data_IF_451821258183
#
_entry.id   IF_451821258183
#
_cell.length_a   1.000
_cell.length_b   1.000
_cell.length_c   1.000
_cell.angle_alpha   90.00
_cell.angle_beta   90.00
_cell.angle_gamma   90.00
#
_symmetry.space_group_name_H-M   'P 1'
#
loop_
_entity.id
_entity.type
_entity.pdbx_description
1 polymer ?
#
# COMPACT_ATOMS: atom_id res chain seq x y z
N UNK A 1 28.81 2.73 -0.90
CA UNK A 1 27.67 3.01 -0.86
C UNK A 1 27.47 4.02 0.06
N UNK A 2 27.45 4.11 1.10
CA UNK A 2 27.47 5.21 2.88
C UNK A 2 28.40 6.05 2.80
N UNK A 3 29.27 5.64 2.04
CA UNK A 3 30.42 6.94 2.55
C UNK A 3 30.36 7.67 1.49
N UNK A 4 29.99 7.27 0.37
CA UNK A 4 29.68 8.39 -1.23
C UNK A 4 28.44 9.19 -0.49
N UNK A 5 27.66 8.46 0.21
CA UNK A 5 26.13 9.54 0.34
C UNK A 5 26.33 10.01 1.29
N UNK A 6 27.08 10.29 2.27
CA UNK A 6 27.91 10.82 3.72
C UNK A 6 28.61 12.35 3.11
N UNK A 7 29.26 11.71 2.26
CA UNK A 7 30.27 12.65 1.16
C UNK A 7 29.50 13.91 0.58
N UNK A 8 28.14 13.50 0.10
CA UNK A 8 27.81 14.39 -0.80
C UNK A 8 26.22 15.17 -0.05
N UNK A 9 26.11 15.29 1.42
CA UNK A 9 25.92 15.67 2.37
C UNK A 9 24.16 14.99 2.75
N UNK A 10 24.26 13.95 2.13
CA UNK A 10 22.85 13.36 2.16
C UNK A 10 22.56 12.16 4.14
N UNK A 11 21.84 13.64 4.76
CA UNK A 11 22.04 13.16 6.18
C UNK A 11 21.14 11.97 6.74
N UNK A 12 20.02 11.72 6.42
CA UNK A 12 18.87 10.79 6.44
C UNK A 12 18.40 9.84 5.37
N UNK A 13 19.54 8.79 5.39
CA UNK A 13 19.17 7.26 4.90
C UNK A 13 19.41 5.99 5.66
N UNK A 14 18.92 4.75 5.10
CA UNK A 14 18.98 4.04 5.83
C UNK A 14 19.57 2.58 4.78
N UNK A 15 20.29 2.00 5.19
CA UNK A 15 20.73 1.14 4.15
C UNK A 15 20.87 0.09 4.25
N UNK A 16 19.84 -1.22 3.94
CA UNK A 16 19.80 -2.66 4.39
C UNK A 16 20.01 -3.61 3.13
N UNK A 17 20.71 -5.09 3.53
CA UNK A 17 21.10 -5.70 2.68
C UNK A 17 19.50 -6.79 2.73
N UNK A 18 18.65 -7.37 1.22
CA UNK A 18 18.27 -7.41 0.59
C UNK A 18 18.32 -8.89 0.26
N UNK A 19 18.07 -10.15 1.50
CA UNK A 19 18.07 -11.43 0.77
C UNK A 19 17.26 -11.92 -0.12
N UNK A 20 17.37 -12.62 -1.42
CA UNK A 20 16.03 -13.00 -2.35
C UNK A 20 15.44 -14.29 -1.51
N UNK A 21 13.97 -14.11 -1.41
CA UNK A 21 13.36 -15.39 -0.86
C UNK A 21 13.29 -16.40 -1.91
N UNK A 22 13.35 -17.34 -1.60
CA UNK A 22 13.59 -18.92 -1.90
C UNK A 22 12.43 -18.92 -3.13
N UNK A 23 11.13 -18.89 -2.65
CA UNK A 23 10.20 -18.60 -3.58
C UNK A 23 10.44 -17.60 -5.05
N UNK A 24 10.29 -16.41 -4.71
CA UNK A 24 10.68 -15.68 -5.91
C UNK A 24 11.90 -15.70 -6.87
N UNK A 25 12.88 -16.52 -5.93
CA UNK A 25 14.17 -17.17 -7.17
C UNK A 25 13.47 -18.20 -7.84
N UNK A 26 12.93 -19.10 -7.24
CA UNK A 26 12.38 -20.14 -8.14
C UNK A 26 11.29 -19.42 -9.12
N UNK A 27 9.94 -18.83 -8.65
CA UNK A 27 9.70 -18.35 -10.06
C UNK A 27 10.85 -17.49 -10.78
N UNK A 28 11.79 -17.07 -10.40
CA UNK A 28 12.16 -16.51 -11.77
C UNK A 28 13.34 -17.57 -12.40
N UNK A 29 13.30 -18.66 -11.83
CA UNK A 29 14.41 -20.02 -12.60
C UNK A 29 13.05 -20.43 -13.69
N UNK A 30 11.88 -20.26 -13.03
CA UNK A 30 11.35 -20.91 -13.99
C UNK A 30 10.46 -20.28 -15.34
N UNK A 31 10.55 -18.93 -14.81
CA UNK A 31 10.61 -17.59 -15.80
C UNK A 31 11.58 -17.59 -17.10
N UNK A 32 12.79 -17.63 -16.54
CA UNK A 32 14.19 -17.22 -17.46
C UNK A 32 14.64 -18.34 -17.67
N UNK A 33 14.62 -19.62 -17.42
CA UNK A 33 15.82 -20.76 -17.14
C UNK A 33 16.90 -20.88 -16.00
N UNK A 34 16.90 -22.36 -15.80
CA UNK A 34 18.06 -22.58 -14.59
C UNK A 34 19.22 -21.57 -14.49
N UNK A 35 20.16 -21.30 -15.66
CA UNK A 35 20.83 -20.94 -15.70
C UNK A 35 21.19 -19.68 -15.78
N UNK A 36 19.95 -18.82 -15.87
CA UNK A 36 20.01 -17.13 -15.91
C UNK A 36 20.01 -16.43 -14.05
N UNK A 37 19.85 -17.76 -13.48
CA UNK A 37 19.89 -17.01 -11.58
C UNK A 37 21.59 -16.72 -11.32
N UNK A 38 21.92 -15.60 -11.61
CA UNK A 38 23.11 -15.10 -10.86
C UNK A 38 22.73 -14.74 -9.83
N UNK A 39 24.18 -15.10 -8.75
CA UNK A 39 23.96 -14.47 -7.21
C UNK A 39 23.10 -13.05 -7.12
N UNK A 40 22.29 -12.73 -7.07
CA UNK A 40 21.66 -11.30 -6.84
C UNK A 40 22.16 -11.10 -5.47
N UNK A 41 22.71 -10.36 -5.14
CA UNK A 41 22.26 -9.82 -4.03
C UNK A 41 21.65 -8.35 -4.44
N UNK A 42 21.21 -8.48 -3.26
CA UNK A 42 19.81 -7.53 -2.90
C UNK A 42 20.37 -5.89 -2.35
N UNK A 43 20.07 -4.75 -2.23
CA UNK A 43 20.42 -3.51 -1.69
C UNK A 43 19.53 -2.63 -1.60
N UNK A 44 18.94 -2.49 -0.33
CA UNK A 44 17.54 -1.47 0.01
C UNK A 44 18.09 -0.39 -0.07
N UNK A 45 18.01 1.02 -0.65
CA UNK A 45 18.64 2.54 0.26
C UNK A 45 16.60 2.99 0.49
N UNK A 46 16.53 3.54 1.40
CA UNK A 46 15.74 4.16 1.95
C UNK A 46 15.95 5.69 2.41
N UNK A 47 15.71 6.74 1.79
CA UNK A 47 15.83 8.25 2.14
C UNK A 47 14.88 9.14 2.63
N UNK A 48 14.77 10.31 2.82
CA UNK A 48 13.73 11.28 3.44
C UNK A 48 13.39 11.97 2.38
N UNK A 49 13.84 12.11 1.49
CA UNK A 49 13.13 13.20 0.37
C UNK A 49 13.15 12.50 -0.87
N UNK A 50 12.39 12.87 -2.41
CA UNK A 50 12.39 12.11 -3.63
C UNK A 50 13.54 12.80 -4.18
N UNK A 51 13.79 13.79 -4.23
CA UNK A 51 15.10 14.40 -4.55
C UNK A 51 16.32 13.77 -4.33
N UNK A 52 16.41 12.98 -3.56
CA UNK A 52 17.67 12.56 -2.78
C UNK A 52 17.20 10.94 -3.45
N UNK A 53 16.28 10.48 -3.42
CA UNK A 53 16.37 8.94 -4.27
C UNK A 53 16.95 9.02 -5.50
N UNK A 54 16.70 10.47 -6.15
CA UNK A 54 17.07 10.81 -7.83
C UNK A 54 18.64 10.47 -7.68
N UNK A 55 18.94 11.37 -6.68
CA UNK A 55 20.64 12.22 -6.49
C UNK A 55 21.33 10.77 -6.23
N UNK A 56 20.63 9.73 -5.06
CA UNK A 56 21.57 8.43 -5.02
C UNK A 56 21.57 7.41 -6.38
N UNK A 57 20.45 7.65 -7.22
CA UNK A 57 20.64 6.65 -8.23
C UNK A 57 21.94 7.59 -9.41
N UNK A 58 21.96 8.53 -8.96
CA UNK A 58 22.79 9.38 -10.31
C UNK A 58 24.63 9.14 -9.66
N UNK A 59 24.60 9.11 -8.27
CA UNK A 59 25.81 8.61 -7.72
C UNK A 59 26.05 7.56 -7.84
N UNK A 60 25.30 6.18 -7.76
CA UNK A 60 25.17 5.11 -8.42
C UNK A 60 25.58 4.90 -9.55
N UNK A 61 24.89 5.37 -10.30
CA UNK A 61 25.44 4.93 -12.02
C UNK A 61 26.64 5.74 -12.71
N UNK A 62 27.29 6.61 -11.83
CA UNK A 62 28.88 7.06 -11.64
C UNK A 62 29.89 6.44 -11.50
N UNK A 63 29.29 5.67 -10.59
CA UNK A 63 30.17 4.83 -9.81
C UNK A 63 30.09 3.44 -10.36
N UNK A 64 29.06 3.00 -10.41
CA UNK A 64 29.15 1.44 -10.75
C UNK A 64 28.34 1.74 -12.44
N UNK A 65 28.69 0.54 -13.19
CA UNK A 65 28.60 0.02 -14.48
C UNK A 65 27.07 -0.54 -14.14
N UNK A 66 25.77 0.18 -15.01
CA UNK A 66 24.56 -0.15 -14.61
C UNK A 66 24.35 -1.06 -16.03
N UNK A 67 23.21 -1.80 -15.81
CA UNK A 67 22.47 -2.69 -16.60
C UNK A 67 21.27 -1.70 -17.32
N UNK A 68 21.36 -0.85 -18.26
CA UNK A 68 20.11 -0.23 -19.03
C UNK A 68 19.01 -0.83 -18.59
N UNK A 69 18.94 -1.91 -19.43
CA UNK A 69 17.68 -3.06 -19.71
C UNK A 69 17.03 -3.56 -18.31
N UNK A 70 17.99 -3.11 -17.66
CA UNK A 70 16.94 -3.02 -15.85
C UNK A 70 16.76 -2.24 -14.76
N UNK A 71 16.91 -1.21 -15.05
CA UNK A 71 16.40 -0.07 -15.18
C UNK A 71 14.74 -0.34 -15.19
N UNK A 72 13.74 0.38 -13.94
CA UNK A 72 12.91 0.84 -13.62
C UNK A 72 12.44 1.52 -12.46
N UNK A 73 11.81 2.72 -13.50
CA UNK A 73 11.46 4.36 -12.61
C UNK A 73 10.02 3.74 -11.83
N UNK A 74 9.95 3.10 -10.91
CA UNK A 74 8.28 3.14 -10.48
C UNK A 74 8.13 3.70 -9.18
N UNK A 75 8.55 5.25 -9.12
CA UNK A 75 8.13 6.26 -8.69
C UNK A 75 7.54 7.38 -9.83
N UNK A 76 8.23 7.14 -10.83
CA UNK A 76 7.07 8.14 -11.87
C UNK A 76 6.23 7.27 -12.45
N UNK A 77 6.27 5.70 -12.65
CA UNK A 77 5.25 4.55 -13.51
C UNK A 77 5.10 3.89 -12.19
N UNK A 78 3.73 4.12 -11.38
CA UNK A 78 4.08 3.07 -9.91
C UNK A 78 3.26 1.61 -11.13
N UNK A 79 3.81 0.49 -9.86
CA UNK A 79 2.64 -0.77 -10.28
C UNK A 79 1.50 -0.70 -10.03
N UNK A 80 0.67 -1.20 -10.43
CA UNK A 80 -1.04 -1.41 -10.24
C UNK A 80 -1.38 -1.22 -8.73
N UNK A 81 -0.42 -2.15 -8.02
CA UNK A 81 -0.77 -2.11 -6.52
C UNK A 81 -0.29 -1.16 -5.98
N UNK A 82 0.53 0.36 -6.61
CA UNK A 82 0.75 1.16 -5.93
C UNK A 82 2.24 1.27 -5.21
N UNK A 83 2.90 -0.06 -5.66
CA UNK A 83 4.68 -0.17 -5.47
C UNK A 83 5.04 0.99 -6.18
N UNK A 84 6.04 1.65 -4.91
CA UNK A 84 6.88 2.93 -6.05
C UNK A 84 8.49 2.76 -5.35
N UNK A 85 9.28 2.31 -6.06
CA UNK A 85 10.44 2.68 -5.67
C UNK A 85 11.56 2.80 -6.87
N UNK A 86 12.47 2.85 -7.17
CA UNK A 86 13.83 3.00 -8.25
C UNK A 86 14.46 1.93 -7.94
N UNK A 87 14.04 0.71 -9.06
CA UNK A 87 15.34 -0.42 -9.14
C UNK A 87 16.13 -0.24 -10.14
N UNK A 88 17.32 -0.32 -10.15
CA UNK A 88 18.39 -0.59 -10.70
C UNK A 88 19.42 -1.97 -10.33
N UNK A 89 20.29 -2.52 -11.33
CA UNK A 89 21.10 -3.22 -11.26
C UNK A 89 22.24 -2.63 -11.82
N UNK A 90 23.41 -2.83 -11.13
CA UNK A 90 24.87 -2.65 -11.21
C UNK A 90 25.47 -3.74 -11.17
N UNK A 91 26.37 -3.72 -11.72
CA UNK A 91 27.70 -4.98 -11.64
C UNK A 91 28.53 -4.56 -10.69
N UNK A 92 28.82 -5.64 -10.04
CA UNK A 92 29.79 -5.40 -8.55
C UNK A 92 31.24 -6.39 -8.87
N UNK A 93 32.21 -5.94 -8.57
CA UNK A 93 32.99 -7.12 -8.43
C UNK A 93 33.22 -8.74 -8.50
N UNK A 94 34.09 -9.26 -9.40
CA UNK A 94 33.68 -10.48 -10.01
C UNK A 94 32.22 -11.31 -10.16
N UNK A 95 31.71 -10.12 -11.52
CA UNK A 95 30.50 -10.80 -12.29
C UNK A 95 29.53 -10.78 -11.38
N UNK A 96 29.42 -10.27 -10.18
CA UNK A 96 28.38 -10.08 -9.07
C UNK A 96 27.16 -8.68 -9.63
N UNK A 97 25.94 -9.33 -9.55
CA UNK A 97 25.12 -8.62 -9.86
C UNK A 97 24.53 -7.76 -8.69
N UNK A 98 24.36 -6.96 -8.30
CA UNK A 98 23.45 -6.24 -7.74
C UNK A 98 22.41 -5.56 -7.89
N UNK A 99 21.34 -5.68 -6.72
CA UNK A 99 19.80 -5.17 -7.95
C UNK A 99 20.16 -3.91 -6.44
N UNK A 100 19.82 -2.87 -6.86
CA UNK A 100 19.33 -1.63 -5.83
C UNK A 100 18.28 -1.30 -5.77
N UNK A 101 17.46 -1.38 -4.59
CA UNK A 101 16.02 -0.29 -4.48
C UNK A 101 16.37 0.48 -4.17
N UNK A 102 15.85 2.06 -4.80
CA UNK A 102 16.13 2.91 -4.09
C UNK A 102 14.57 4.07 -3.64
N UNK A 103 14.05 4.23 -2.69
CA UNK A 103 12.73 4.59 -2.06
C UNK A 103 12.79 5.92 -1.05
N UNK A 104 11.61 6.38 -0.49
CA UNK A 104 11.56 7.58 0.60
C UNK A 104 10.82 6.09 1.60
N UNK A 105 11.13 6.70 2.71
CA UNK A 105 10.91 5.95 3.65
C UNK A 105 8.74 5.95 4.04
N UNK A 106 8.47 6.99 3.21
CA UNK A 106 6.95 6.74 3.35
C UNK A 106 6.41 6.07 2.11
N UNK A 107 7.90 5.53 0.96
CA UNK A 107 7.26 4.61 0.34
C UNK A 107 7.46 3.66 0.36
N UNK A 108 8.62 3.06 1.58
CA UNK A 108 8.83 2.06 2.36
C UNK A 108 7.66 1.58 3.10
N UNK A 109 7.03 2.16 3.91
CA UNK A 109 5.68 2.09 4.73
C UNK A 109 4.89 1.45 3.99
N UNK A 110 4.48 2.45 2.76
CA UNK A 110 3.68 2.30 1.63
C UNK A 110 3.81 0.75 1.11
N UNK A 111 4.82 0.67 0.51
CA UNK A 111 4.93 -0.83 -0.29
C UNK A 111 5.14 -2.09 0.86
N UNK A 112 5.33 -1.56 2.33
CA UNK A 112 5.69 -2.76 3.45
C UNK A 112 3.95 -3.35 3.83
N UNK A 113 3.25 -1.90 4.32
CA UNK A 113 1.94 -2.15 4.51
C UNK A 113 1.10 -1.58 4.00
N UNK A 114 1.33 -1.45 2.31
CA UNK A 114 -0.16 -0.81 1.60
C UNK A 114 -0.82 0.42 1.83
N UNK A 115 -1.78 0.63 1.56
CA UNK A 115 -2.85 1.98 1.81
C UNK A 115 -3.08 2.63 3.47
N UNK A 116 -3.13 1.37 4.09
CA UNK A 116 -2.77 1.69 5.71
C UNK A 116 -2.24 2.39 6.06
N UNK A 117 -0.48 2.55 5.98
CA UNK A 117 0.60 3.11 6.35
C UNK A 117 0.44 4.36 5.92
N UNK A 118 -0.07 4.80 4.67
CA UNK A 118 0.31 6.18 3.86
C UNK A 118 -1.09 7.01 4.33
N UNK A 119 -2.17 6.44 4.81
CA UNK A 119 -3.18 7.26 5.73
C UNK A 119 -2.68 7.66 6.76
N UNK A 120 -1.73 6.34 7.70
CA UNK A 120 -1.43 6.97 9.15
C UNK A 120 -0.62 8.24 9.07
N UNK A 121 0.20 8.55 8.10
CA UNK A 121 0.76 9.42 7.88
C UNK A 121 0.28 10.98 7.66
N UNK A 122 -0.62 10.87 6.48
CA UNK A 122 -1.52 11.90 6.44
C UNK A 122 -2.31 12.62 7.39
N UNK A 123 -2.44 11.66 8.68
CA UNK A 123 -3.39 11.79 9.83
C UNK A 123 -2.81 12.59 10.92
N UNK A 124 -1.39 12.55 10.52
CA UNK A 124 -0.51 13.41 11.92
C UNK A 124 -0.13 12.91 13.28
N UNK A 125 -1.23 11.49 13.34
CA UNK A 125 -0.93 11.23 15.26
C UNK A 125 -0.19 10.16 15.53
N UNK A 126 0.92 10.69 15.68
CA UNK A 126 1.96 9.76 16.77
C UNK A 126 1.34 8.49 17.32
N UNK A 127 0.20 8.28 17.40
CA UNK A 127 -0.57 7.36 18.10
C UNK A 127 -0.89 5.91 16.79
N UNK A 128 -0.97 6.15 16.05
CA UNK A 128 -0.91 5.04 14.90
C UNK A 128 -0.14 3.91 15.06
N UNK A 129 0.97 4.45 15.58
CA UNK A 129 2.12 3.76 15.46
C UNK A 129 2.36 2.48 16.59
N UNK A 130 1.37 2.94 18.20
CA UNK A 130 1.30 1.05 18.75
C UNK A 130 1.08 -0.05 18.44
N UNK A 131 0.09 0.27 18.11
CA UNK A 131 -0.53 -1.43 18.00
C UNK A 131 0.06 -1.71 16.58
N UNK A 132 1.10 -1.22 15.93
CA UNK A 132 1.59 -1.93 14.67
C UNK A 132 2.70 -2.61 15.06
N UNK A 133 3.10 -1.51 15.97
CA UNK A 133 5.23 -1.82 16.46
C UNK A 133 4.94 -3.04 17.23
N UNK A 134 3.73 -2.94 18.46
CA UNK A 134 3.35 -3.97 19.23
C UNK A 134 3.54 -5.85 18.65
N UNK A 135 2.75 -5.44 17.42
CA UNK A 135 2.09 -6.69 16.87
C UNK A 135 3.54 -6.87 16.21
N UNK A 136 4.29 -6.34 15.35
CA UNK A 136 6.10 -6.40 14.93
C UNK A 136 6.88 -6.95 15.88
N UNK A 137 6.86 -6.51 17.24
CA UNK A 137 7.59 -6.63 18.44
C UNK A 137 7.07 -8.13 18.94
N UNK A 138 5.81 -8.52 18.77
CA UNK A 138 5.53 -10.09 19.00
C UNK A 138 5.68 -11.34 18.26
N UNK A 139 6.22 -10.38 16.79
CA UNK A 139 6.68 -11.67 15.63
C UNK A 139 8.03 -12.11 16.03
N UNK A 140 8.75 -11.06 16.73
CA UNK A 140 10.17 -11.77 16.83
C UNK A 140 10.39 -12.81 18.26
N UNK A 141 9.54 -12.86 18.82
CA UNK A 141 9.39 -13.94 20.01
C UNK A 141 8.72 -15.35 19.55
N UNK A 142 8.22 -15.49 18.57
CA UNK A 142 8.01 -17.39 18.47
C UNK A 142 8.47 -17.55 17.19
N UNK A 143 9.47 -18.94 17.73
CA UNK A 143 9.45 -20.06 16.34
C UNK A 143 8.69 -20.28 15.81
N UNK A 144 7.67 -20.84 15.66
CA UNK A 144 6.69 -21.62 15.44
C UNK A 144 5.81 -20.44 14.05
N UNK A 145 6.10 -20.11 13.09
CA UNK A 145 5.25 -18.62 12.21
C UNK A 145 5.02 -19.79 11.21
N UNK A 146 3.53 -20.84 11.28
CA UNK A 146 3.18 -21.40 10.04
C UNK A 146 1.63 -21.11 10.12
N UNK A 147 0.97 -20.68 10.84
CA UNK A 147 -0.54 -20.72 11.13
C UNK A 147 -1.38 -19.19 11.38
N UNK A 148 -0.67 -18.22 11.31
CA UNK A 148 -1.48 -17.05 11.34
C UNK A 148 -1.26 -16.07 10.64
N UNK A 149 -0.37 -15.95 9.19
CA UNK A 149 -0.65 -14.81 8.34
C UNK A 149 -1.70 -14.68 7.26
N UNK A 150 -2.77 -15.61 7.15
CA UNK A 150 -4.02 -15.30 6.65
C UNK A 150 -4.61 -14.75 7.33
N UNK A 151 -5.02 -14.19 8.44
CA UNK A 151 -6.45 -13.82 9.06
C UNK A 151 -5.95 -12.13 9.24
N UNK A 152 -5.08 -11.37 9.24
CA UNK A 152 -4.94 -10.25 9.21
C UNK A 152 -5.72 -9.06 7.70
N UNK A 153 -5.11 -9.77 6.33
CA UNK A 153 -5.65 -9.14 5.25
C UNK A 153 -6.75 -9.28 4.31
N UNK A 154 -7.21 -10.66 4.87
CA UNK A 154 -9.15 -11.32 4.87
C UNK A 154 -9.82 -9.98 5.58
N UNK A 155 -9.36 -8.75 6.25
CA UNK A 155 -10.60 -8.20 7.29
C UNK A 155 -11.10 -7.11 6.05
N UNK A 156 -9.98 -6.44 5.06
CA UNK A 156 -10.66 -5.12 4.40
C UNK A 156 -11.23 -5.49 3.02
N UNK A 157 -11.70 -4.85 2.39
CA UNK A 157 -11.97 -4.75 1.37
C UNK A 157 -11.56 -3.09 0.62
N UNK A 158 -11.21 -3.23 -0.37
CA UNK A 158 -10.57 -1.82 -1.41
C UNK A 158 -11.44 -1.72 -2.65
N UNK A 159 -12.08 -0.43 -2.26
CA UNK A 159 -13.04 0.07 -3.51
C UNK A 159 -12.66 0.99 -4.14
N UNK A 160 -13.16 1.48 -5.57
CA UNK A 160 -12.36 2.24 -6.14
C UNK A 160 -13.58 3.49 -6.63
N UNK A 161 -13.69 5.28 -6.26
CA UNK A 161 -14.02 5.98 -6.61
C UNK A 161 -14.07 6.32 -8.19
N UNK A 162 -15.55 6.85 -8.63
CA UNK A 162 -15.38 7.44 -10.33
C UNK A 162 -14.21 8.23 -10.20
N UNK A 163 -13.62 8.75 -9.35
CA UNK A 163 -12.11 9.79 -9.90
C UNK A 163 -10.98 9.26 -9.64
N UNK A 164 -11.01 7.81 -9.56
CA UNK A 164 -9.83 7.01 -9.46
C UNK A 164 -9.51 6.58 -8.31
N UNK A 165 -9.83 7.30 -6.86
CA UNK A 165 -9.15 7.71 -5.58
C UNK A 165 -9.77 6.02 -4.97
N UNK A 166 -8.84 5.35 -4.36
CA UNK A 166 -8.81 3.93 -3.54
C UNK A 166 -9.43 4.81 -2.25
N UNK A 167 -10.67 3.80 -1.89
CA UNK A 167 -11.36 3.73 -0.06
C UNK A 167 -11.06 2.25 0.35
N UNK A 168 -10.26 2.16 1.77
CA UNK A 168 -11.07 0.68 2.12
C UNK A 168 -11.55 0.94 3.64
N UNK A 169 -12.29 0.14 3.41
CA UNK A 169 -13.76 -0.68 4.20
C UNK A 169 -13.34 -2.11 4.95
N UNK A 170 -13.92 -2.04 6.23
CA UNK A 170 -14.21 -3.66 6.57
C UNK A 170 -14.87 -4.49 5.44
N UNK A 171 -14.28 -6.17 5.76
CA UNK A 171 -14.79 -7.09 5.02
C UNK A 171 -16.75 -6.77 5.00
N UNK A 172 -17.61 -7.31 3.76
CA UNK A 172 -18.33 -7.00 4.70
C UNK A 172 -19.62 -5.55 4.35
N UNK A 173 -18.51 -4.36 4.42
CA UNK A 173 -19.02 -3.43 3.94
C UNK A 173 -20.28 -2.88 2.83
N UNK A 174 -20.61 -2.12 3.20
CA UNK A 174 -22.08 -2.44 2.00
C UNK A 174 -21.72 -0.11 1.23
N UNK A 175 -22.21 -0.52 0.39
CA UNK A 175 -22.63 1.14 -0.33
C UNK A 175 -22.93 2.20 0.43
N UNK A 176 -23.14 1.81 1.37
CA UNK A 176 -23.63 2.99 2.36
C UNK A 176 -22.43 3.26 3.43
N UNK A 177 -21.83 2.27 3.72
CA UNK A 177 -20.26 2.10 4.30
C UNK A 177 -19.29 3.30 3.73
N UNK A 178 -19.44 3.03 2.12
CA UNK A 178 -19.04 3.68 1.39
C UNK A 178 -19.23 4.87 1.20
N UNK A 179 -20.60 5.59 1.35
CA UNK A 179 -21.08 6.82 1.07
C UNK A 179 -20.70 7.87 1.94
N UNK A 180 -20.59 7.05 3.50
CA UNK A 180 -20.15 7.81 4.37
C UNK A 180 -18.56 8.07 4.64
N UNK A 181 -17.99 7.04 4.30
CA UNK A 181 -16.40 7.20 4.28
C UNK A 181 -16.28 8.05 3.16
N UNK A 182 -16.97 8.63 2.14
CA UNK A 182 -16.72 9.42 1.00
C UNK A 182 -16.82 11.18 2.18
N UNK A 183 -18.42 11.06 2.41
CA UNK A 183 -18.54 11.93 2.98
C UNK A 183 -19.88 11.97 3.98
N UNK A 184 -20.00 12.76 5.36
CA UNK A 184 -21.39 12.29 6.01
C UNK A 184 -22.51 12.71 5.01
N UNK A 185 -22.64 13.83 4.22
CA UNK A 185 -23.49 14.79 3.45
C UNK A 185 -23.74 13.50 2.06
N UNK A 186 -22.96 12.60 1.80
CA UNK A 186 -23.45 11.83 0.54
C UNK A 186 -23.68 10.73 1.31
N UNK A 187 -23.55 10.33 2.41
CA UNK A 187 -24.28 9.32 2.93
C UNK A 187 -25.50 9.53 3.40
N UNK A 188 -25.87 10.95 4.09
CA UNK A 188 -26.94 11.46 4.37
C UNK A 188 -27.77 11.62 3.47
N UNK A 189 -27.40 12.15 2.19
CA UNK A 189 -28.41 11.99 0.92
C UNK A 189 -28.62 10.79 0.29
N UNK A 190 -27.76 9.84 0.56
CA UNK A 190 -27.94 8.41 -0.28
C UNK A 190 -28.83 7.45 -0.69
N UNK A 191 -29.73 7.82 -2.39
CA UNK A 191 -30.86 6.77 -2.66
C UNK A 191 -30.27 5.60 -3.35
N UNK A 192 -28.83 5.19 -3.65
CA UNK A 192 -29.03 4.27 -4.60
C UNK A 192 -27.35 4.28 -4.87
N UNK A 193 -26.93 3.31 -5.40
CA UNK A 193 -25.51 2.52 -5.51
C UNK A 193 -25.24 2.13 -7.09
N UNK A 194 -24.33 2.74 -7.83
CA UNK A 194 -24.00 1.86 -9.17
C UNK A 194 -22.58 1.27 -8.48
N UNK A 195 -22.28 -0.14 -9.32
CA UNK A 195 -21.22 -0.77 -8.59
C UNK A 195 -20.95 -1.37 -9.97
N UNK A 196 -19.53 -1.38 -10.43
CA UNK A 196 -18.84 -1.32 -12.28
C UNK A 196 -19.72 -1.08 -13.21
N UNK A 197 -20.44 0.27 -13.53
CA UNK A 197 -21.58 0.74 -13.98
C UNK A 197 -22.97 -0.02 -13.89
N UNK A 198 -23.18 -1.08 -12.78
CA UNK A 198 -24.46 -1.45 -12.82
C UNK A 198 -25.24 -1.22 -11.38
N UNK A 199 -26.66 -0.67 -12.00
CA UNK A 199 -27.20 -0.50 -10.52
C UNK A 199 -27.73 -1.56 -9.86
N UNK A 200 -27.08 -1.52 -8.22
CA UNK A 200 -27.13 -2.45 -7.37
C UNK A 200 -27.93 -1.71 -6.05
N UNK A 201 -28.65 -2.58 -5.17
CA UNK A 201 -29.27 -2.43 -3.69
C UNK A 201 -28.20 -1.86 -2.87
N UNK A 202 -28.55 -0.20 -2.14
CA UNK A 202 -27.61 0.25 -1.12
C UNK A 202 -26.66 -0.92 -0.07
N UNK A 203 -27.49 -1.83 -0.03
CA UNK A 203 -27.63 -3.20 1.04
C UNK A 203 -26.37 -4.23 0.49
N UNK A 204 -25.62 -4.05 -0.57
CA UNK A 204 -24.84 -4.77 -1.33
C UNK A 204 -23.80 -4.68 -0.59
N UNK A 205 -23.14 -5.99 -0.31
CA UNK A 205 -21.82 -6.25 0.07
C UNK A 205 -20.48 -5.48 -0.90
N UNK A 206 -19.72 -4.88 -0.75
CA UNK A 206 -18.44 -4.35 -1.53
C UNK A 206 -17.16 -5.23 -1.39
N UNK A 207 -16.61 -5.75 -2.96
CA UNK A 207 -15.75 -6.55 -3.20
C UNK A 207 -14.63 -5.87 -3.32
N UNK A 208 -13.20 -6.55 -3.06
CA UNK A 208 -12.08 -5.31 -3.90
C UNK A 208 -12.38 -5.64 -5.11
N UNK A 209 -11.68 -4.35 -5.25
CA UNK A 209 -11.64 -3.80 -6.94
C UNK A 209 -12.73 -3.27 -7.79
N UNK A 210 -14.32 -3.21 -6.59
CA UNK A 210 -15.47 -2.18 -7.27
C UNK A 210 -15.42 -1.39 -7.37
N UNK A 211 -15.70 -0.51 -8.81
CA UNK A 211 -15.81 0.63 -8.66
C UNK A 211 -17.59 1.02 -8.35
N UNK A 212 -17.15 2.12 -7.12
CA UNK A 212 -18.53 2.20 -6.91
C UNK A 212 -18.74 3.65 -6.64
N UNK A 213 -20.57 4.04 -7.28
CA UNK A 213 -20.88 5.60 -7.64
C UNK A 213 -22.09 5.41 -6.64
N UNK A 214 -22.09 6.75 -6.29
CA UNK A 214 -23.07 6.80 -4.74
C UNK A 214 -24.14 7.88 -5.38
N UNK A 215 -25.01 7.32 -5.22
CA UNK A 215 -26.51 8.08 -6.23
C UNK A 215 -27.12 9.21 -5.43
N UNK A 216 -26.80 10.48 -5.08
CA UNK A 216 -27.50 11.31 -4.28
C UNK A 216 -28.16 12.15 -4.73
N UNK A 217 -29.46 12.32 -3.82
CA UNK A 217 -30.85 13.24 -3.78
C UNK A 217 -30.97 14.71 -3.17
N UNK A 218 -31.54 15.73 -3.34
CA UNK A 218 -31.87 16.95 -2.26
C UNK A 218 -31.92 16.80 -1.20
N UNK A 219 -33.05 15.37 -0.67
CA UNK A 219 -33.33 15.20 0.61
C UNK A 219 -32.61 14.29 1.31
N UNK A 220 -32.89 14.68 2.73
CA UNK A 220 -32.11 13.35 3.30
C UNK A 220 -32.79 12.01 3.56
N UNK A 221 -31.85 10.91 3.02
CA UNK A 221 -32.61 10.02 2.87
C UNK A 221 -32.44 8.79 3.83
N UNK A 222 -32.02 8.73 4.92
CA UNK A 222 -31.55 8.08 6.30
C UNK A 222 -32.78 7.52 6.97
N UNK A 223 -32.41 6.10 6.64
CA UNK A 223 -33.37 5.16 7.11
C UNK A 223 -32.79 4.55 8.81
N UNK A 224 -33.62 4.01 9.28
CA UNK A 224 -33.34 3.08 10.76
C UNK A 224 -33.14 1.72 10.63
N UNK A 225 -33.47 1.22 9.11
CA UNK A 225 -33.31 -0.11 8.67
C UNK A 225 -31.96 -0.22 8.11
N UNK A 226 -30.72 0.91 7.80
CA UNK A 226 -29.78 0.86 7.51
C UNK A 226 -28.78 0.30 8.52
N UNK A 227 -29.09 0.34 10.19
CA UNK A 227 -28.44 -0.23 10.90
C UNK A 227 -28.36 -1.97 10.48
N UNK A 228 -29.17 -2.26 10.10
CA UNK A 228 -29.22 -4.06 9.87
C UNK A 228 -27.78 -4.22 9.42
N UNK A 229 -27.49 -3.70 7.95
CA UNK A 229 -26.84 -3.99 7.44
C UNK A 229 -25.12 -3.03 7.26
N UNK A 230 -25.00 -1.49 7.62
CA UNK A 230 -23.78 -1.27 7.70
C UNK A 230 -23.09 -2.06 8.52
N UNK A 231 -21.83 -2.11 8.15
CA UNK A 231 -20.84 -2.34 9.24
C UNK A 231 -19.76 -1.36 9.91
N UNK A 232 -19.45 -0.25 9.30
CA UNK A 232 -18.26 0.80 9.91
C UNK A 232 -19.28 1.19 10.90
N UNK A 233 -18.57 1.21 12.26
CA UNK A 233 -19.30 2.02 13.87
C UNK A 233 -19.14 3.25 13.47
N UNK A 234 -18.57 4.28 12.98
CA UNK A 234 -18.79 5.61 12.83
C UNK A 234 -19.96 5.63 12.00
N UNK A 235 -20.33 5.27 10.62
CA UNK A 235 -21.97 5.07 10.10
C UNK A 235 -23.00 4.90 10.56
N UNK A 236 -22.81 3.71 11.79
CA UNK A 236 -23.64 3.72 12.52
C UNK A 236 -23.78 4.45 13.93
N UNK A 237 -23.32 4.95 14.12
CA UNK A 237 -23.18 6.10 15.43
C UNK A 237 -23.62 7.50 14.67
N UNK A 238 -23.34 7.35 13.20
CA UNK A 238 -24.09 8.72 12.95
C UNK A 238 -25.94 8.97 12.76
N UNK A 239 -26.11 7.53 11.89
CA UNK A 239 -27.54 7.01 11.51
C UNK A 239 -28.28 7.12 12.66
N UNK A 240 -27.72 6.38 14.20
CA UNK A 240 -28.30 6.40 15.58
C UNK A 240 -28.65 7.92 15.77
N UNK A 241 -27.64 8.71 15.78
CA UNK A 241 -27.79 10.50 16.12
C UNK A 241 -28.96 11.09 15.18
N UNK A 242 -29.11 10.86 14.06
CA UNK A 242 -29.64 11.12 12.99
C UNK A 242 -31.60 10.48 13.12
N UNK A 243 -31.39 9.49 13.88
CA UNK A 243 -32.82 8.86 14.00
C UNK A 243 -32.99 8.87 15.12
N UNK A 244 -32.62 9.35 15.78
CA UNK A 244 -32.72 9.81 17.26
C UNK A 244 -32.81 8.54 18.17
N UNK A 245 -31.77 7.76 18.25
CA UNK A 245 -31.77 6.46 18.86
C UNK A 245 -30.47 6.87 19.70
#
# INVERSE_FOLDING_TARGET
IESTLNLNNISNFEISSRIKSLYSTYLTMKKKGKNTVKDRVGVRIICSKLEDCYMILGLLHSRYQYLADEFNDYISSPKANGYRSLQTTVLWKNDVTVEIQIRTFEMHDFDEFGPASHIAYKQGSNKGYEWVKDLVKWQKNDKNVSNYRINVLDKFVYVFTPKGDTLQLPIGSTAIDFAYRVHTDIGDHCTGAMINNKMNKINTELKTGDLVEILTSKKINVSREWLRFVKTSWAREHIRKITKI
#
